data_IF_923608437227
#
_entry.id   IF_923608437227
#
_cell.length_a   1.000
_cell.length_b   1.000
_cell.length_c   1.000
_cell.angle_alpha   90.00
_cell.angle_beta   90.00
_cell.angle_gamma   90.00
#
_symmetry.space_group_name_H-M   'P 1'
#
loop_
_entity.id
_entity.type
_entity.pdbx_description
1 polymer ?
#
# COMPACT_ATOMS: atom_id res chain seq x y z
N UNK A 1 -10.21 -11.83 -25.09
CA UNK A 1 -10.35 -11.14 -24.22
C UNK A 1 -9.01 -10.73 -23.23
N UNK A 2 -8.51 -9.79 -23.27
CA UNK A 2 -7.35 -9.33 -22.99
C UNK A 2 -7.13 -9.02 -21.47
N UNK A 3 -6.67 -10.48 -20.97
CA UNK A 3 -6.74 -10.68 -19.17
C UNK A 3 -5.12 -10.66 -19.23
N UNK A 4 -4.89 -8.80 -18.69
CA UNK A 4 -3.55 -7.94 -18.19
C UNK A 4 -3.85 -8.38 -16.85
N UNK A 5 -2.77 -9.51 -16.54
CA UNK A 5 -2.21 -9.66 -14.93
C UNK A 5 -1.19 -9.12 -14.46
N UNK A 6 -1.46 -8.52 -13.24
CA UNK A 6 -0.32 -7.66 -12.91
C UNK A 6 -0.12 -8.80 -11.66
N UNK A 7 1.37 -9.05 -12.02
CA UNK A 7 2.26 -9.65 -11.00
C UNK A 7 2.34 -9.03 -9.46
N UNK A 8 1.70 -9.72 -8.50
CA UNK A 8 2.12 -8.99 -7.60
C UNK A 8 3.46 -8.37 -6.88
N UNK A 9 3.45 -7.88 -6.40
CA UNK A 9 4.94 -7.56 -6.01
C UNK A 9 5.89 -8.33 -4.73
N UNK A 10 6.91 -8.96 -4.65
CA UNK A 10 7.41 -9.39 -3.32
C UNK A 10 8.25 -8.39 -2.80
N UNK A 11 8.08 -8.55 -1.61
CA UNK A 11 8.73 -7.43 -0.15
C UNK A 11 9.21 -8.00 0.26
N UNK A 12 10.53 -7.63 1.07
CA UNK A 12 11.13 -8.69 2.36
C UNK A 12 11.15 -7.65 3.62
N UNK A 13 10.15 -7.94 4.33
CA UNK A 13 10.49 -7.10 5.89
C UNK A 13 10.51 -7.60 6.87
N UNK A 14 11.31 -7.80 7.68
CA UNK A 14 12.15 -8.15 8.96
C UNK A 14 12.31 -9.74 8.53
N UNK A 15 12.65 -9.61 7.12
CA UNK A 15 13.24 -11.38 7.01
C UNK A 15 12.37 -12.06 6.14
N UNK A 16 10.85 -11.37 6.49
CA UNK A 16 9.56 -11.95 6.13
C UNK A 16 9.52 -12.22 4.35
N UNK A 17 9.17 -12.43 3.66
CA UNK A 17 8.51 -12.40 2.17
C UNK A 17 6.87 -11.83 2.61
N UNK A 18 6.50 -10.92 1.88
CA UNK A 18 5.25 -10.45 1.76
C UNK A 18 4.80 -10.58 -0.18
N UNK A 19 3.78 -10.84 -0.09
CA UNK A 19 2.89 -10.82 -1.83
C UNK A 19 2.03 -9.54 -1.81
N UNK A 20 2.28 -8.47 -2.48
CA UNK A 20 1.26 -6.92 -2.02
C UNK A 20 1.03 -6.75 -3.49
N UNK A 21 -0.38 -6.59 -3.66
CA UNK A 21 -0.86 -6.24 -4.38
C UNK A 21 -0.66 -4.68 -5.04
N UNK A 22 -0.64 -4.46 -5.97
CA UNK A 22 -0.72 -2.94 -6.57
C UNK A 22 -2.05 -2.54 -6.30
N UNK A 23 -2.07 -1.35 -5.86
CA UNK A 23 -3.49 -0.74 -5.85
C UNK A 23 -3.91 -0.01 -7.22
N UNK A 24 -5.46 -0.51 -6.90
CA UNK A 24 -6.19 -0.01 -7.82
C UNK A 24 -6.56 1.42 -7.74
N UNK A 25 -6.69 2.24 -9.39
CA UNK A 25 -6.75 3.50 -9.49
C UNK A 25 -7.93 3.79 -8.78
N UNK A 26 -8.61 2.57 -8.58
CA UNK A 26 -9.61 3.59 -7.85
C UNK A 26 -9.63 3.63 -5.80
N UNK A 27 -8.25 2.72 -5.14
CA UNK A 27 -8.55 2.73 -4.38
C UNK A 27 -7.06 3.89 -3.76
N UNK A 28 -6.53 3.91 -5.15
CA UNK A 28 -5.59 5.22 -4.78
C UNK A 28 -6.49 6.35 -4.41
N UNK A 29 -7.35 6.94 -5.35
CA UNK A 29 -8.19 7.66 -5.07
C UNK A 29 -9.16 8.06 -3.96
N UNK A 30 -9.87 6.95 -3.29
CA UNK A 30 -10.56 6.91 -2.10
C UNK A 30 -9.58 6.88 -1.14
N UNK A 31 -8.47 6.37 -1.09
CA UNK A 31 -6.93 6.49 -0.05
C UNK A 31 -6.89 8.08 -0.13
N UNK A 32 -6.45 8.59 -1.52
CA UNK A 32 -6.14 10.32 -1.48
C UNK A 32 -7.26 11.18 -1.18
N UNK A 33 -8.15 10.70 -1.09
CA UNK A 33 -9.89 11.80 -0.38
C UNK A 33 -10.01 11.10 0.55
N UNK A 34 -9.39 10.11 1.55
CA UNK A 34 -9.89 10.22 2.91
C UNK A 34 -8.40 11.17 3.53
N UNK A 35 -7.07 10.97 3.07
CA UNK A 35 -6.20 11.72 3.62
C UNK A 35 -6.30 13.06 3.36
N UNK A 36 -6.81 13.75 2.50
CA UNK A 36 -7.86 15.38 2.56
C UNK A 36 -8.36 15.44 3.42
N UNK A 37 -9.24 14.40 3.77
CA UNK A 37 -10.79 15.28 4.78
C UNK A 37 -10.09 15.17 6.06
N UNK A 38 -8.65 14.32 6.65
CA UNK A 38 -8.62 14.03 8.15
C UNK A 38 -6.93 13.90 8.26
N UNK A 39 -5.87 14.82 8.15
CA UNK A 39 -4.71 14.59 8.21
C UNK A 39 -4.36 13.38 9.19
N UNK A 40 -4.66 14.05 10.61
CA UNK A 40 -4.44 13.09 11.64
C UNK A 40 -4.93 12.03 11.86
N UNK A 41 -5.60 11.19 10.49
CA UNK A 41 -5.63 9.88 10.69
C UNK A 41 -4.49 9.20 9.34
N UNK A 42 -3.52 10.16 8.99
CA UNK A 42 -2.67 9.22 7.47
C UNK A 42 -2.58 8.02 8.28
N UNK A 43 -1.63 7.86 9.44
CA UNK A 43 -1.63 6.62 9.83
C UNK A 43 -2.63 5.41 9.80
N UNK A 44 -3.75 5.76 10.48
CA UNK A 44 -4.90 4.51 9.89
C UNK A 44 -5.13 4.45 8.80
N UNK A 45 -5.59 5.71 7.97
CA UNK A 45 -5.81 5.65 6.32
C UNK A 45 -4.41 4.65 5.64
N UNK A 46 -3.24 4.61 5.64
CA UNK A 46 -2.39 4.09 5.16
C UNK A 46 -2.07 2.62 5.65
N UNK A 47 -2.60 2.29 6.42
CA UNK A 47 -3.00 1.03 7.21
C UNK A 47 -3.84 0.12 6.51
N UNK A 48 -4.59 1.11 6.73
CA UNK A 48 -6.26 0.59 5.79
C UNK A 48 -5.32 0.02 3.93
N UNK A 49 -4.59 1.23 3.72
CA UNK A 49 -4.72 0.68 2.26
C UNK A 49 -3.90 -0.64 1.89
N UNK A 50 -2.39 -0.56 2.49
CA UNK A 50 -1.67 -1.06 2.77
C UNK A 50 -1.85 -2.80 3.01
N UNK A 51 -3.01 -3.01 4.00
CA UNK A 51 -3.57 -3.88 4.67
C UNK A 51 -4.26 -4.83 3.62
N UNK A 52 -4.90 -4.05 2.29
CA UNK A 52 -5.82 -3.87 1.60
C UNK A 52 -4.76 -4.54 0.19
N UNK A 53 -4.14 -4.10 0.44
CA UNK A 53 -2.61 -4.61 -0.17
C UNK A 53 -2.35 -5.94 -0.38
N UNK A 54 -2.50 -6.30 0.89
CA UNK A 54 -2.34 -7.95 1.36
C UNK A 54 -0.99 -7.90 2.45
N UNK A 55 -0.82 -7.06 3.17
CA UNK A 55 0.13 -6.86 4.51
C UNK A 55 -0.34 -6.96 6.07
N UNK A 56 -0.08 -8.16 6.57
CA UNK A 56 -1.00 -7.63 7.83
C UNK A 56 -1.19 -6.65 8.89
N UNK A 57 -2.14 -6.43 9.17
CA UNK A 57 -2.39 -5.03 9.81
C UNK A 57 -1.05 -5.17 11.41
N UNK A 58 -0.88 -6.32 12.09
CA UNK A 58 0.05 -6.43 13.19
C UNK A 58 1.70 -5.79 12.73
N UNK A 59 2.14 -6.15 11.43
CA UNK A 59 3.24 -5.80 10.87
C UNK A 59 3.39 -4.50 10.83
N UNK A 60 2.00 -3.72 10.19
CA UNK A 60 2.31 -2.02 9.91
C UNK A 60 1.91 -1.90 10.86
N UNK A 61 1.41 -1.64 12.17
CA UNK A 61 1.48 -1.03 13.30
C UNK A 61 2.35 -1.04 13.79
N UNK A 62 3.69 -1.73 13.69
CA UNK A 62 4.84 -2.56 14.54
C UNK A 62 5.58 -1.10 13.77
N UNK A 63 5.52 -0.90 12.19
CA UNK A 63 6.07 -0.19 11.41
C UNK A 63 6.30 1.45 11.59
N UNK A 64 7.43 2.13 11.95
CA UNK A 64 7.07 3.45 11.89
C UNK A 64 7.03 4.12 10.27
N UNK A 65 6.14 4.96 10.42
CA UNK A 65 5.22 6.02 9.53
C UNK A 65 5.95 6.08 8.26
N UNK A 66 7.99 6.54 8.43
CA UNK A 66 8.56 6.78 7.20
C UNK A 66 8.82 5.12 6.27
N UNK A 67 8.47 4.16 6.99
CA UNK A 67 8.71 3.00 6.63
C UNK A 67 6.92 3.04 5.63
N UNK A 68 6.26 2.95 6.35
CA UNK A 68 4.80 2.76 5.90
C UNK A 68 4.86 3.76 4.14
N UNK A 69 5.45 4.57 4.53
CA UNK A 69 4.94 5.97 2.99
C UNK A 69 6.40 5.33 1.98
N UNK A 70 7.23 4.96 2.81
CA UNK A 70 8.27 4.29 1.73
C UNK A 70 7.49 3.01 0.81
N UNK A 71 6.79 2.31 1.31
CA UNK A 71 5.86 1.13 1.29
C UNK A 71 5.12 1.66 0.17
N UNK A 72 4.16 2.47 0.43
CA UNK A 72 2.95 3.29 -0.39
C UNK A 72 3.54 3.87 -1.51
N UNK A 73 4.65 4.12 -1.41
CA UNK A 73 5.20 4.99 -2.87
C UNK A 73 5.62 4.08 -3.92
N UNK A 74 6.29 2.77 -3.45
CA UNK A 74 6.40 1.79 -4.21
C UNK A 74 5.66 1.01 -4.98
N UNK A 75 4.39 0.69 -4.39
CA UNK A 75 3.36 0.11 -4.53
C UNK A 75 2.25 1.16 -5.53
N UNK A 76 2.56 2.46 -5.24
CA UNK A 76 1.52 3.44 -5.77
C UNK A 76 2.47 4.31 -7.31
N UNK A 77 3.80 3.76 -7.35
CA UNK A 77 4.44 4.05 -8.46
C UNK A 77 3.70 3.48 -9.34
N UNK A 78 3.28 3.47 -10.17
CA UNK A 78 2.90 3.42 -11.98
C UNK A 78 4.04 3.36 -12.64
N UNK A 79 4.88 2.43 -12.82
CA UNK A 79 6.17 2.92 -14.24
C UNK A 79 5.34 3.76 -15.01
N UNK A 80 6.47 4.50 -14.68
CA UNK A 80 6.96 5.91 -15.58
C UNK A 80 8.04 4.86 -16.14
N UNK A 81 7.09 3.76 -17.26
CA UNK A 81 7.68 3.29 -18.90
C UNK A 81 7.05 3.13 -19.78
#
# INVERSE_FOLDING_TARGET
>A
MLKIERSNLKMVIYDEEYSVKYPTVRMIRDFTAELKKDEANEFDVTIGLLSTCGLPKDLLLDLEILHLNMIVDEITKQKKS
#
